data_IF_054968713397
#
_entry.id   IF_054968713397
#
_cell.length_a   1.000
_cell.length_b   1.000
_cell.length_c   1.000
_cell.angle_alpha   90.00
_cell.angle_beta   90.00
_cell.angle_gamma   90.00
#
_symmetry.space_group_name_H-M   'P 1'
#
loop_
_entity.id
_entity.type
_entity.pdbx_description
1 polymer ?
#
# COMPACT_ATOMS: atom_id res chain seq x y z
N UNK A 1 -14.78 -5.96 9.67
CA UNK A 1 -14.88 -4.71 9.46
C UNK A 1 -15.30 -3.37 9.15
N UNK A 2 -15.44 -2.89 9.90
CA UNK A 2 -16.87 -1.57 9.67
C UNK A 2 -17.04 -0.43 8.74
N UNK A 3 -16.86 -1.27 7.43
CA UNK A 3 -17.11 -0.11 6.53
C UNK A 3 -18.49 0.23 6.17
N UNK A 4 -18.63 1.58 6.02
CA UNK A 4 -19.82 2.34 5.80
C UNK A 4 -20.50 1.86 4.50
N UNK A 5 -19.78 1.03 3.43
CA UNK A 5 -20.41 0.71 2.47
C UNK A 5 -21.30 -0.57 2.22
N UNK A 6 -22.21 -0.18 1.52
CA UNK A 6 -23.43 -1.24 1.22
C UNK A 6 -22.84 -1.73 -0.08
N UNK A 7 -21.83 -2.67 -0.70
CA UNK A 7 -20.80 -3.64 -1.63
C UNK A 7 -22.16 -4.25 -2.31
N UNK A 8 -23.35 -4.74 -1.95
CA UNK A 8 -24.48 -4.64 -2.66
C UNK A 8 -25.34 -3.43 -4.15
N UNK A 9 -24.90 -2.59 -3.49
CA UNK A 9 -25.14 -1.51 -3.75
C UNK A 9 -24.37 -0.31 -5.29
N UNK A 10 -22.72 -0.74 -4.90
CA UNK A 10 -21.59 -0.30 -5.32
C UNK A 10 -22.04 -0.63 -7.11
N UNK A 11 -21.48 0.85 -8.18
CA UNK A 11 -21.30 0.59 -9.32
C UNK A 11 -19.87 0.35 -10.05
N UNK A 12 -19.56 0.33 -11.15
CA UNK A 12 -18.56 0.16 -11.46
C UNK A 12 -17.13 1.15 -11.47
N UNK A 13 -17.96 2.64 -11.69
CA UNK A 13 -17.67 3.86 -10.68
C UNK A 13 -16.93 3.88 -9.72
N UNK A 14 -17.77 3.80 -8.39
CA UNK A 14 -17.85 3.83 -7.60
C UNK A 14 -16.71 2.74 -6.82
N UNK A 15 -16.30 1.79 -7.28
CA UNK A 15 -15.48 0.43 -6.93
C UNK A 15 -13.99 1.11 -7.98
N UNK A 16 -14.05 1.67 -8.83
CA UNK A 16 -13.25 2.34 -8.88
C UNK A 16 -12.59 3.28 -8.18
N UNK A 17 -13.36 4.38 -8.11
CA UNK A 17 -12.92 5.80 -6.95
C UNK A 17 -12.46 4.73 -5.66
N UNK A 18 -13.39 3.64 -5.72
CA UNK A 18 -12.61 3.28 -3.87
C UNK A 18 -11.77 2.35 -4.13
N UNK A 19 -11.12 1.92 -5.29
CA UNK A 19 -9.98 1.30 -5.17
C UNK A 19 -8.97 2.54 -5.41
N UNK A 20 -8.65 3.55 -6.27
CA UNK A 20 -8.13 4.46 -6.41
C UNK A 20 -8.12 5.09 -4.71
N UNK A 21 -9.24 5.26 -4.09
CA UNK A 21 -8.07 5.99 -2.65
C UNK A 21 -7.76 4.72 -1.76
N UNK A 22 -7.86 3.62 -2.09
CA UNK A 22 -7.40 2.54 -1.04
C UNK A 22 -5.83 2.89 -1.63
N UNK A 23 -5.41 2.94 -2.56
CA UNK A 23 -4.17 2.74 -4.11
C UNK A 23 -3.34 4.09 -3.21
N UNK A 24 -3.79 5.38 -2.94
CA UNK A 24 -3.69 6.49 -3.42
C UNK A 24 -2.98 6.60 -1.63
N UNK A 25 -4.01 5.59 -0.38
CA UNK A 25 -3.88 5.97 1.17
C UNK A 25 -2.42 5.05 0.94
N UNK A 26 -2.31 4.04 0.65
CA UNK A 26 -0.92 3.16 0.60
C UNK A 26 -0.07 3.70 0.24
N UNK A 27 -0.33 4.19 -1.04
CA UNK A 27 1.26 4.94 -1.77
C UNK A 27 1.68 5.80 -0.63
N UNK A 28 0.62 6.79 -0.14
CA UNK A 28 0.97 8.28 0.81
C UNK A 28 1.10 7.64 1.87
N UNK A 29 1.30 6.83 2.34
CA UNK A 29 1.40 5.90 3.96
C UNK A 29 3.05 5.32 3.85
N UNK A 30 3.10 4.62 2.76
CA UNK A 30 4.71 4.05 2.33
C UNK A 30 5.86 5.44 2.22
N UNK A 31 5.22 6.18 1.64
CA UNK A 31 6.34 7.49 1.22
C UNK A 31 6.29 8.32 2.47
N UNK A 32 5.25 8.51 3.64
CA UNK A 32 5.80 9.05 4.75
C UNK A 32 6.73 8.23 6.06
N UNK A 33 6.28 6.94 5.21
CA UNK A 33 7.24 5.71 5.99
C UNK A 33 9.06 5.40 5.97
N UNK A 34 8.85 5.93 4.43
CA UNK A 34 10.06 6.21 3.49
C UNK A 34 10.74 7.37 3.97
N UNK A 35 10.18 8.57 3.90
CA UNK A 35 10.76 9.60 4.80
C UNK A 35 10.73 9.75 6.08
N UNK A 36 10.26 9.10 7.39
CA UNK A 36 10.64 9.27 8.33
C UNK A 36 12.00 8.28 8.59
N UNK A 37 12.03 7.28 7.81
CA UNK A 37 13.40 6.86 8.49
C UNK A 37 14.41 7.31 7.72
N UNK A 38 14.44 7.68 6.54
CA UNK A 38 15.38 8.37 5.98
C UNK A 38 15.97 7.45 4.62
N UNK A 39 17.18 8.30 3.91
CA UNK A 39 18.19 7.18 3.68
C UNK A 39 19.31 6.56 3.99
N UNK A 40 19.10 5.58 4.80
CA UNK A 40 20.42 5.03 5.24
C UNK A 40 21.60 4.23 4.56
N UNK A 41 21.28 4.02 3.36
CA UNK A 41 22.12 3.26 2.24
C UNK A 41 21.31 2.10 1.16
N UNK A 42 21.64 1.50 0.14
CA UNK A 42 20.89 0.48 -0.24
C UNK A 42 20.42 -0.78 0.83
N UNK A 43 19.58 -1.70 0.67
CA UNK A 43 18.64 -2.21 1.44
C UNK A 43 18.45 -1.52 2.75
N UNK A 44 18.32 -0.65 3.15
CA UNK A 44 17.53 0.33 4.02
C UNK A 44 15.85 0.01 4.48
N UNK A 45 15.68 0.15 5.31
CA UNK A 45 14.01 0.27 5.71
C UNK A 45 13.48 0.93 4.84
N UNK A 46 13.68 2.13 4.94
CA UNK A 46 13.60 3.07 3.88
C UNK A 46 13.07 2.81 2.68
N UNK A 47 14.34 2.53 2.00
CA UNK A 47 13.66 1.55 0.75
C UNK A 47 13.24 1.05 -0.11
N UNK A 48 12.64 -0.22 1.40
CA UNK A 48 11.39 -1.21 1.12
C UNK A 48 10.02 -0.44 0.77
N UNK A 49 10.20 1.23 1.95
CA UNK A 49 8.71 1.61 1.88
C UNK A 49 8.86 2.78 0.22
N UNK A 50 10.04 2.95 -0.09
CA UNK A 50 9.73 3.51 -1.41
C UNK A 50 9.78 2.67 -2.67
N UNK A 51 9.87 1.47 -1.95
CA UNK A 51 9.62 0.35 -3.46
C UNK A 51 8.22 -0.24 -3.58
N UNK A 52 7.50 -0.08 -2.38
CA UNK A 52 5.85 -0.11 -2.54
C UNK A 52 5.45 0.78 -2.63
N UNK A 53 6.04 2.14 -2.08
CA UNK A 53 5.45 3.42 -2.86
C UNK A 53 5.28 3.56 -4.54
N UNK A 54 6.35 2.92 -4.82
CA UNK A 54 6.37 2.57 -6.44
C UNK A 54 5.48 1.80 -7.27
N UNK A 55 5.27 0.82 -6.65
CA UNK A 55 4.11 0.00 -6.96
C UNK A 55 2.95 0.87 -7.08
N UNK A 56 2.15 1.01 -5.62
CA UNK A 56 1.16 1.69 -5.61
C UNK A 56 0.90 2.99 -6.58
N UNK A 57 2.25 3.33 -6.92
CA UNK A 57 2.18 4.93 -7.90
C UNK A 57 1.36 3.84 -8.97
N UNK A 58 2.07 2.89 -9.80
CA UNK A 58 1.39 2.38 -10.57
C UNK A 58 0.22 2.20 -10.54
N UNK A 59 -0.30 1.46 -10.04
CA UNK A 59 -1.94 0.84 -9.80
C UNK A 59 -2.80 2.22 -9.66
N UNK A 60 -2.29 2.96 -8.89
CA UNK A 60 -3.16 4.43 -8.97
C UNK A 60 -3.04 4.95 -10.73
N UNK A 61 -1.99 4.86 -11.02
CA UNK A 61 -1.68 5.02 -12.55
C UNK A 61 -3.15 4.30 -13.41
N UNK A 62 -2.79 3.03 -13.07
CA UNK A 62 -3.69 2.13 -14.05
C UNK A 62 -5.37 2.02 -13.52
N UNK A 63 -5.73 2.49 -12.25
CA UNK A 63 -7.07 2.86 -12.41
C UNK A 63 -7.76 4.08 -12.44
N UNK A 64 -6.53 5.01 -12.32
CA UNK A 64 -7.27 6.07 -13.02
C UNK A 64 -7.24 6.09 -14.74
N UNK A 65 -6.86 5.92 -15.10
CA UNK A 65 -6.78 5.72 -16.90
C UNK A 65 -7.87 5.20 -17.06
N UNK A 66 -8.30 3.68 -16.30
CA UNK A 66 -9.48 3.16 -16.98
C UNK A 66 -10.63 3.62 -16.42
N UNK A 67 -10.92 4.41 -14.86
CA UNK A 67 -11.90 5.36 -14.97
C UNK A 67 -11.98 6.37 -15.56
N UNK A 68 -10.92 7.41 -16.16
CA UNK A 68 -11.27 7.81 -17.12
C UNK A 68 -11.59 7.83 -18.55
N UNK A 69 -11.53 6.54 -18.55
CA UNK A 69 -11.56 6.11 -19.99
C UNK A 69 -13.46 5.85 -20.06
N UNK A 70 -13.84 5.50 -18.97
CA UNK A 70 -15.31 4.65 -18.64
C UNK A 70 -16.18 5.87 -18.66
N UNK A 71 -15.32 6.61 -17.78
CA UNK A 71 -16.36 7.48 -16.99
C UNK A 71 -16.46 9.50 -16.99
N UNK A 72 -15.18 9.29 -17.77
CA UNK A 72 -14.65 10.87 -18.28
C UNK A 72 -14.26 11.44 -16.66
N UNK A 73 -14.74 12.62 -16.67
CA UNK A 73 -15.10 13.91 -15.60
C UNK A 73 -16.12 13.77 -14.39
N UNK A 74 -16.89 12.85 -14.76
CA UNK A 74 -17.98 12.36 -13.96
C UNK A 74 -17.29 12.68 -12.67
N UNK A 75 -18.25 13.47 -11.34
CA UNK A 75 -17.77 12.87 -10.01
C UNK A 75 -18.20 11.97 -8.98
N UNK A 76 -17.14 11.81 -7.82
CA UNK A 76 -16.80 10.67 -7.36
C UNK A 76 -17.83 10.67 -6.32
N UNK A 77 -18.46 9.74 -5.65
CA UNK A 77 -19.08 9.77 -4.54
C UNK A 77 -18.77 8.98 -3.69
N UNK A 78 -17.52 8.02 -3.30
CA UNK A 78 -17.28 7.17 -2.40
C UNK A 78 -15.93 8.33 -1.87
N UNK A 79 -15.13 8.58 -0.88
CA UNK A 79 -14.63 9.32 -0.06
C UNK A 79 -13.88 8.58 1.14
N UNK A 80 -12.81 9.44 1.62
CA UNK A 80 -11.83 8.59 2.47
C UNK A 80 -12.36 7.98 3.75
N UNK A 81 -13.30 9.01 4.01
CA UNK A 81 -14.57 8.37 5.04
C UNK A 81 -15.06 6.44 4.87
N UNK A 82 -14.88 6.18 3.55
CA UNK A 82 -15.53 5.25 3.29
C UNK A 82 -14.56 3.70 3.29
N UNK A 83 -13.40 4.26 3.78
CA UNK A 83 -12.07 3.44 3.21
C UNK A 83 -11.05 3.40 4.11
N UNK A 84 -11.85 3.83 5.48
CA UNK A 84 -10.75 3.53 6.66
C UNK A 84 -9.84 2.58 7.12
N UNK A 85 -8.94 1.84 7.24
CA UNK A 85 -7.53 1.36 7.76
C UNK A 85 -7.87 -0.35 6.60
N UNK A 86 -8.30 0.26 5.36
CA UNK A 86 -8.33 -0.87 4.51
C UNK A 86 -6.83 -1.47 4.28
N UNK A 87 -5.70 -0.79 4.05
CA UNK A 87 -4.48 -1.43 3.19
C UNK A 87 -3.25 -0.86 4.24
N UNK A 88 -3.04 0.31 4.23
CA UNK A 88 -1.74 1.30 4.80
C UNK A 88 -1.72 0.78 6.36
N UNK A 89 0.03 0.41 6.73
CA UNK A 89 -0.22 0.11 7.77
C UNK A 89 -0.62 1.35 8.66
N UNK A 90 0.06 0.79 10.02
CA UNK A 90 -1.18 2.40 11.00
C UNK A 90 0.56 2.86 11.82
N UNK A 91 0.25 4.31 11.68
CA UNK A 91 1.57 5.47 11.97
C UNK A 91 2.37 4.74 13.75
N UNK A 92 1.70 4.13 14.56
CA UNK A 92 2.21 3.44 15.39
C UNK A 92 3.34 2.51 15.40
N UNK A 93 3.00 1.36 14.16
CA UNK A 93 4.35 0.51 13.77
C UNK A 93 5.90 0.90 13.61
N UNK A 94 5.81 2.44 12.92
CA UNK A 94 6.80 2.43 12.31
C UNK A 94 8.07 3.15 13.40
N UNK A 95 9.40 2.81 13.84
CA UNK A 95 10.19 3.57 14.66
C UNK A 95 10.93 4.18 13.41
N UNK A 96 11.50 5.01 13.82
CA UNK A 96 13.06 5.13 13.02
C UNK A 96 14.04 3.92 12.80
N UNK A 97 14.28 3.35 13.90
CA UNK A 97 15.24 2.24 14.19
C UNK A 97 14.76 0.56 13.73
N UNK A 98 13.89 1.17 13.09
CA UNK A 98 13.08 -0.66 12.45
C UNK A 98 13.91 -1.38 11.57
N UNK A 99 13.77 -2.63 12.08
CA UNK A 99 14.93 -3.50 11.01
C UNK A 99 14.59 -3.62 9.17
N UNK A 100 15.44 -3.80 8.30
CA UNK A 100 14.64 -4.31 6.88
C UNK A 100 13.64 -5.44 6.97
N UNK A 101 13.77 -6.41 7.42
CA UNK A 101 13.00 -7.77 7.90
C UNK A 101 11.31 -7.23 8.58
N UNK A 102 11.71 -6.10 9.80
CA UNK A 102 10.34 -5.28 9.88
C UNK A 102 9.58 -4.76 9.03
N UNK A 103 9.99 -4.04 7.97
CA UNK A 103 9.81 -3.13 6.89
C UNK A 103 8.83 -3.90 6.33
N UNK A 104 9.70 -5.07 5.89
CA UNK A 104 8.97 -6.23 4.89
C UNK A 104 7.86 -7.06 5.27
N UNK A 105 7.82 -6.70 6.46
CA UNK A 105 6.47 -7.94 7.47
C UNK A 105 5.78 -6.65 7.73
N UNK A 106 5.79 -5.85 7.97
CA UNK A 106 4.74 -4.35 8.19
C UNK A 106 4.29 -4.30 6.61
N UNK A 107 4.75 -3.92 5.36
CA UNK A 107 3.98 -4.38 4.07
C UNK A 107 3.48 -5.54 4.02
N UNK A 108 4.19 -6.60 3.95
CA UNK A 108 2.99 -8.05 4.12
C UNK A 108 1.66 -7.79 4.71
N UNK A 109 1.65 -7.00 5.45
CA UNK A 109 0.71 -7.34 6.49
C UNK A 109 -0.56 -6.22 5.71
N UNK A 110 0.38 -4.98 5.25
CA UNK A 110 -0.93 -4.15 4.51
C UNK A 110 -1.18 -4.85 3.40
N UNK A 111 -0.58 -5.61 2.36
CA UNK A 111 -0.85 -6.50 1.22
C UNK A 111 -2.06 -7.59 1.63
N UNK A 112 -2.04 -8.19 3.18
CA UNK A 112 -3.05 -9.20 2.98
C UNK A 112 -4.21 -8.63 3.99
N UNK A 113 -3.93 -7.00 4.06
CA UNK A 113 -5.16 -6.01 4.72
C UNK A 113 -5.78 -6.15 3.22
N UNK A 114 -5.56 -5.60 1.95
CA UNK A 114 -6.24 -5.12 1.44
C UNK A 114 -6.62 -6.66 0.44
N UNK A 115 -5.97 -7.61 0.42
CA UNK A 115 -6.16 -9.08 0.38
C UNK A 115 -7.77 -9.51 0.71
N UNK A 116 -7.55 -9.12 2.00
CA UNK A 116 -9.03 -9.77 3.05
C UNK A 116 -10.20 -8.59 2.63
N UNK A 117 -9.96 -7.52 2.28
CA UNK A 117 -10.83 -6.77 2.08
C UNK A 117 -11.78 -7.00 0.55
N UNK A 118 -10.55 -7.16 -0.19
CA UNK A 118 -11.61 -7.43 -1.76
C UNK A 118 -12.07 -8.72 -1.54
N UNK A 119 -11.40 -9.79 -0.64
CA UNK A 119 -12.16 -10.98 -0.98
C UNK A 119 -13.45 -11.07 -0.24
N UNK A 120 -13.47 -11.00 1.40
CA UNK A 120 -14.76 -10.08 1.90
C UNK A 120 -15.49 -9.52 1.33
N UNK A 121 -15.59 -8.51 0.59
CA UNK A 121 -16.30 -7.51 -0.53
C UNK A 121 -17.26 -8.64 -1.68
N UNK A 122 -16.49 -9.10 -2.23
CA UNK A 122 -16.82 -10.47 -3.30
C UNK A 122 -18.10 -11.02 -2.82
N UNK A 123 -18.54 -11.38 -1.38
CA UNK A 123 -19.33 -12.18 -0.53
C UNK A 123 -20.50 -11.07 -0.94
N UNK A 124 -20.40 -9.83 -1.51
CA UNK A 124 -21.61 -9.00 -1.02
C UNK A 124 -21.49 -8.28 -2.37
N UNK A 125 -21.04 -8.55 -3.61
CA UNK A 125 -21.22 -7.37 -4.62
C UNK A 125 -21.87 -8.17 -5.29
N UNK A 126 -22.96 -7.61 -5.77
CA UNK A 126 -24.22 -8.05 -6.81
C UNK A 126 -23.65 -7.59 -8.22
N UNK A 127 -23.38 -6.85 -8.68
CA UNK A 127 -22.58 -6.27 -10.02
C UNK A 127 -21.76 -7.26 -10.98
N UNK A 128 -21.78 -7.64 -11.80
CA UNK A 128 -21.04 -8.48 -12.62
C UNK A 128 -20.08 -7.86 -12.96
N UNK A 129 -19.66 -6.50 -13.63
CA UNK A 129 -18.59 -5.87 -13.85
C UNK A 129 -17.20 -5.19 -12.56
N UNK A 130 -18.30 -5.18 -11.34
CA UNK A 130 -17.89 -4.57 -9.75
C UNK A 130 -16.87 -5.90 -9.18
N UNK A 131 -17.75 -7.06 -9.28
CA UNK A 131 -17.46 -8.40 -9.15
C UNK A 131 -15.91 -8.91 -10.14
N UNK A 132 -15.58 -8.70 -10.91
CA UNK A 132 -14.77 -8.62 -12.10
C UNK A 132 -13.64 -7.73 -11.84
N UNK A 133 -13.40 -6.54 -11.68
CA UNK A 133 -12.75 -5.76 -10.95
C UNK A 133 -12.01 -6.21 -9.67
N UNK A 134 -13.25 -6.29 -8.35
CA UNK A 134 -12.60 -6.94 -7.44
C UNK A 134 -11.62 -8.59 -7.07
N UNK A 135 -11.97 -9.20 -8.10
CA UNK A 135 -11.17 -10.33 -8.49
C UNK A 135 -10.24 -9.86 -9.05
N UNK A 136 -10.12 -9.57 -9.89
CA UNK A 136 -9.07 -8.77 -10.72
C UNK A 136 -7.89 -8.08 -9.11
N UNK A 137 -8.07 -7.16 -9.16
CA UNK A 137 -7.55 -6.33 -7.69
C UNK A 137 -7.05 -7.61 -6.44
N UNK A 138 -8.37 -7.92 -5.90
CA UNK A 138 -7.62 -9.63 -5.26
C UNK A 138 -6.58 -10.30 -5.54
N UNK A 139 -6.32 -10.82 -7.32
CA UNK A 139 -5.49 -11.86 -7.25
C UNK A 139 -4.36 -10.70 -7.82
N UNK A 140 -4.10 -9.69 -7.49
CA UNK A 140 -3.21 -8.52 -7.83
C UNK A 140 -2.28 -8.84 -6.37
N UNK A 141 -3.09 -8.29 -5.54
CA UNK A 141 -2.75 -8.70 -3.59
C UNK A 141 -2.11 -9.64 -3.82
N UNK A 142 -2.59 -10.82 -4.03
CA UNK A 142 -2.24 -12.03 -4.35
C UNK A 142 -0.67 -12.40 -4.40
N UNK A 143 -0.41 -11.69 -5.99
CA UNK A 143 1.02 -11.39 -6.05
C UNK A 143 1.52 -10.53 -5.22
N UNK A 144 1.75 -9.53 -5.14
CA UNK A 144 2.07 -8.95 -3.80
C UNK A 144 2.49 -9.66 -2.73
N UNK A 145 1.39 -10.13 -1.79
CA UNK A 145 1.92 -11.35 -0.81
C UNK A 145 2.66 -12.05 -0.90
N UNK A 146 2.43 -13.17 -2.32
CA UNK A 146 3.41 -13.96 -2.44
C UNK A 146 4.88 -13.34 -2.80
N UNK A 147 5.20 -12.39 -3.86
CA UNK A 147 6.49 -11.47 -3.98
C UNK A 147 6.88 -11.29 -2.62
N UNK A 148 6.07 -10.20 -1.25
CA UNK A 148 6.66 -10.42 -0.53
C UNK A 148 7.53 -11.40 0.53
N UNK A 149 6.69 -12.35 0.88
CA UNK A 149 6.84 -13.30 1.38
C UNK A 149 8.27 -14.07 0.55
N UNK A 150 8.65 -14.43 -0.29
CA UNK A 150 9.67 -14.67 -0.52
C UNK A 150 10.67 -13.92 -0.62
N UNK A 151 10.46 -12.73 -0.95
CA UNK A 151 11.68 -11.51 -0.39
C UNK A 151 12.31 -11.73 0.89
N UNK A 152 10.95 -12.06 2.13
CA UNK A 152 11.71 -12.09 3.49
C UNK A 152 12.17 -13.43 3.76
N UNK A 153 12.04 -14.45 3.24
CA UNK A 153 12.28 -15.79 3.54
C UNK A 153 13.96 -16.14 2.61
N UNK A 154 14.05 -15.07 1.93
CA UNK A 154 15.74 -15.05 1.16
C UNK A 154 16.46 -13.65 1.94
N UNK A 155 15.85 -12.98 2.46
CA UNK A 155 16.86 -11.98 3.80
C UNK A 155 17.88 -12.75 4.17
N UNK A 156 19.05 -11.86 4.06
CA UNK A 156 20.49 -12.18 5.30
C UNK A 156 20.00 -12.30 6.76
N UNK A 157 20.72 -12.54 7.38
CA UNK A 157 20.15 -12.38 8.98
C UNK A 157 20.80 -11.15 9.21
N UNK A 158 21.45 -10.15 9.01
CA UNK A 158 21.63 -8.88 8.88
C UNK A 158 20.35 -8.04 8.27
N UNK A 159 19.41 -8.43 8.20
CA UNK A 159 18.43 -7.49 7.74
C UNK A 159 16.76 -7.59 9.54
N UNK A 160 17.68 -8.72 9.94
CA UNK A 160 17.04 -8.42 11.56
C UNK A 160 17.47 -7.51 12.51
N UNK A 161 19.14 -6.84 12.18
CA UNK A 161 19.55 -5.88 12.78
C UNK A 161 18.24 -4.51 13.19
N UNK A 162 18.32 -4.18 14.15
CA UNK A 162 17.39 -2.84 14.26
C UNK A 162 18.88 -1.90 15.12
N UNK A 163 18.49 -0.82 14.15
CA UNK A 163 19.67 0.54 14.86
C UNK A 163 19.93 1.24 16.00
N UNK A 164 20.68 0.97 16.69
CA UNK A 164 21.27 1.29 17.82
C UNK A 164 20.49 3.07 17.82
N UNK A 165 20.61 3.26 19.26
CA UNK A 165 20.03 5.01 19.76
C UNK A 165 21.54 6.01 19.10
N UNK A 166 22.81 5.18 18.94
CA UNK A 166 23.96 5.59 18.75
C UNK A 166 23.79 6.16 17.16
N UNK A 167 23.57 5.90 16.32
CA UNK A 167 23.29 6.13 14.88
C UNK A 167 22.53 6.78 14.85
N UNK A 168 21.37 7.31 15.65
CA UNK A 168 20.56 8.68 15.51
C UNK A 168 21.11 9.83 15.56
N UNK A 169 21.44 10.14 14.31
CA UNK A 169 21.60 11.55 14.12
C UNK A 169 20.10 12.24 13.61
N UNK A 170 19.75 13.72 14.33
CA UNK A 170 18.67 14.18 14.54
C UNK A 170 18.88 15.10 13.17
N UNK A 171 20.19 16.14 12.69
CA UNK A 171 20.39 16.62 12.10
C UNK A 171 21.04 15.97 10.44
N UNK A 172 21.64 14.66 10.54
CA UNK A 172 21.59 13.98 9.21
C UNK A 172 20.86 14.55 7.35
N UNK A 173 21.05 15.32 6.99
CA UNK A 173 20.49 15.46 6.05
C UNK A 173 20.76 14.18 5.39
N UNK A 174 18.99 14.55 4.88
CA UNK A 174 18.37 13.57 3.66
C UNK A 174 19.86 13.65 2.39
N UNK A 175 20.56 12.16 2.11
CA UNK A 175 21.49 12.44 1.51
C UNK A 175 20.76 12.65 -0.11
N UNK A 176 21.04 13.85 -1.19
CA UNK A 176 20.23 13.78 -1.99
C UNK A 176 21.19 12.79 -3.36
N UNK A 177 20.18 11.89 -3.43
CA UNK A 177 20.75 10.63 -4.32
C UNK A 177 20.23 10.81 -5.94
N UNK A 178 20.75 12.54 -6.00
CA UNK A 178 20.83 12.98 -7.57
C UNK A 178 22.20 13.82 -7.39
N UNK A 179 23.38 13.14 -8.19
CA UNK A 179 24.43 13.31 -8.50
C UNK A 179 24.98 11.71 -9.60
N UNK A 180 24.63 11.95 -11.17
CA UNK A 180 25.37 11.66 -12.04
C UNK A 180 24.01 10.45 -13.01
#
# INVERSE_FOLDING_TARGET
MSTRLDFSKLTLMDALDLASLIEIEARNRYLEFAESLGTRGDGDAGAVFRSMAENETKHCEEIAERRLSLFGDEEARVTLDDIFDVEAPEMGDVRWNISVLKAYQLALYSEQKAFAFYDEALDYVTQPDVKALFQELRDEETQHVNMLVKIIANLPKSAEIELEDEDYDPNRPARDSFEA
#
